data_IF_397213767012
#
_entry.id   IF_397213767012
#
_cell.length_a   1.000
_cell.length_b   1.000
_cell.length_c   1.000
_cell.angle_alpha   90.00
_cell.angle_beta   90.00
_cell.angle_gamma   90.00
#
_symmetry.space_group_name_H-M   'P 1'
#
loop_
_entity.id
_entity.type
_entity.pdbx_description
1 polymer ?
#
# COMPACT_ATOMS: atom_id res chain seq x y z
N UNK A 1 12.11 2.65 -6.23
CA UNK A 1 12.04 1.07 -5.33
C UNK A 1 10.43 0.60 -5.12
N UNK A 2 9.99 1.81 -4.25
CA UNK A 2 8.71 1.25 -3.62
C UNK A 2 7.65 1.85 -4.75
N UNK A 3 8.17 3.06 -5.58
CA UNK A 3 6.77 3.32 -6.53
C UNK A 3 6.75 1.86 -7.95
N UNK A 4 7.51 1.51 -8.10
CA UNK A 4 7.55 0.21 -8.82
C UNK A 4 6.70 -0.98 -8.31
N UNK A 5 6.91 -1.39 -6.94
CA UNK A 5 6.27 -1.94 -6.52
C UNK A 5 4.89 -1.66 -6.63
N UNK A 6 4.63 -0.29 -6.08
CA UNK A 6 3.07 0.02 -6.16
C UNK A 6 2.48 -0.06 -7.48
N UNK A 7 3.13 0.25 -8.51
CA UNK A 7 2.90 0.05 -9.97
C UNK A 7 2.42 -1.40 -10.63
N UNK A 8 3.30 -1.83 -10.25
CA UNK A 8 3.34 -3.27 -10.51
C UNK A 8 1.85 -4.12 -9.96
N UNK A 9 1.80 -4.16 -8.64
CA UNK A 9 0.31 -4.58 -7.91
C UNK A 9 -0.22 -3.59 -8.23
N UNK A 10 -0.72 -2.56 -8.60
CA UNK A 10 -2.06 -2.30 -9.51
C UNK A 10 -2.20 -2.99 -10.65
N UNK A 11 -1.01 -3.28 -11.68
CA UNK A 11 -1.54 -3.74 -12.75
C UNK A 11 -1.88 -5.07 -12.58
N UNK A 12 -1.32 -6.34 -11.27
CA UNK A 12 -1.66 -7.28 -11.00
C UNK A 12 -2.91 -6.82 -11.13
N UNK A 13 -3.18 -6.43 -10.02
CA UNK A 13 -4.73 -6.29 -9.36
C UNK A 13 -5.74 -6.12 -11.02
N UNK A 14 -5.19 -5.30 -11.89
CA UNK A 14 -6.67 -5.10 -12.99
C UNK A 14 -6.35 -6.29 -13.58
N UNK A 15 -5.63 -7.19 -14.21
CA UNK A 15 -5.56 -7.98 -14.71
C UNK A 15 -6.41 -9.39 -13.72
N UNK A 16 -6.32 -9.60 -12.45
CA UNK A 16 -6.79 -10.41 -11.90
C UNK A 16 -8.59 -9.98 -12.17
N UNK A 17 -8.69 -8.64 -11.87
CA UNK A 17 -10.36 -8.19 -11.78
C UNK A 17 -10.79 -8.22 -13.28
N UNK A 18 -9.95 -8.03 -14.43
CA UNK A 18 -10.33 -8.59 -15.48
C UNK A 18 -10.74 -9.86 -16.26
N UNK A 19 -9.99 -10.72 -15.33
CA UNK A 19 -10.61 -12.12 -15.50
C UNK A 19 -11.37 -13.00 -14.63
N UNK A 20 -11.47 -12.16 -13.79
CA UNK A 20 -13.14 -12.19 -12.23
C UNK A 20 -14.03 -11.74 -13.20
N UNK A 21 -13.59 -10.58 -13.76
CA UNK A 21 -15.50 -9.93 -14.67
C UNK A 21 -15.63 -10.84 -15.74
N UNK A 22 -14.22 -11.69 -16.54
CA UNK A 22 -14.30 -12.63 -17.89
C UNK A 22 -15.25 -13.85 -17.59
N UNK A 23 -15.04 -13.95 -16.16
CA UNK A 23 -15.19 -15.40 -15.58
C UNK A 23 -16.89 -15.86 -15.77
N UNK A 24 -17.25 -16.83 -15.97
CA UNK A 24 -18.95 -17.19 -14.98
C UNK A 24 -18.73 -18.37 -13.75
N UNK A 25 -17.95 -17.79 -13.30
CA UNK A 25 -17.15 -17.82 -11.81
C UNK A 25 -18.74 -17.51 -11.10
N UNK A 26 -18.78 -19.05 -10.03
CA UNK A 26 -19.34 -18.72 -9.00
C UNK A 26 -19.34 -17.34 -8.01
N UNK A 27 -20.89 -16.74 -7.59
CA UNK A 27 -20.36 -15.27 -7.20
C UNK A 27 -19.57 -15.78 -5.90
N UNK A 28 -19.94 -16.46 -5.35
CA UNK A 28 -18.21 -17.13 -3.70
C UNK A 28 -18.00 -17.26 -3.73
N UNK A 29 -16.91 -17.19 -5.75
CA UNK A 29 -15.60 -17.21 -5.75
C UNK A 29 -15.06 -15.56 -5.51
N UNK A 30 -15.93 -15.17 -6.45
CA UNK A 30 -15.69 -13.76 -6.79
C UNK A 30 -15.62 -12.82 -5.50
N UNK A 31 -16.42 -13.26 -4.21
CA UNK A 31 -16.55 -12.40 -2.94
C UNK A 31 -15.30 -12.93 -2.22
N UNK A 32 -14.89 -14.23 -2.40
CA UNK A 32 -13.48 -14.41 -1.20
C UNK A 32 -12.40 -14.03 -1.95
N UNK A 33 -12.47 -13.92 -3.74
CA UNK A 33 -11.06 -13.31 -4.17
C UNK A 33 -11.29 -11.50 -3.92
N UNK A 34 -12.04 -11.08 -3.60
CA UNK A 34 -12.02 -9.57 -3.42
C UNK A 34 -11.87 -9.48 -1.94
N UNK A 35 -12.43 -10.46 -0.89
CA UNK A 35 -12.09 -10.34 0.25
C UNK A 35 -10.58 -10.55 0.74
N UNK A 36 -9.42 -11.28 -0.32
CA UNK A 36 -8.11 -11.41 -0.05
C UNK A 36 -7.74 -10.70 -0.77
N UNK A 37 -8.03 -9.69 -1.89
CA UNK A 37 -7.58 -8.08 -2.32
C UNK A 37 -7.76 -7.20 -1.56
N UNK A 38 -9.17 -6.95 -0.89
CA UNK A 38 -9.07 -5.71 -0.02
C UNK A 38 -8.06 -6.15 1.25
N UNK A 39 -7.87 -7.42 2.47
CA UNK A 39 -6.57 -7.65 2.79
C UNK A 39 -5.82 -7.72 2.65
N UNK A 40 -5.28 -7.78 1.32
CA UNK A 40 -3.81 -7.67 0.44
C UNK A 40 -4.01 -5.99 0.73
N UNK A 41 -4.81 -5.16 0.23
CA UNK A 41 -4.34 -3.83 -0.13
C UNK A 41 -4.24 -3.07 1.60
N UNK A 42 -4.89 -3.48 1.94
CA UNK A 42 -5.29 -2.66 3.27
C UNK A 42 -3.89 -3.25 4.33
N UNK A 43 -3.35 -3.96 4.38
CA UNK A 43 -1.99 -4.77 4.96
C UNK A 43 -0.73 -3.97 4.35
N UNK A 44 -0.65 -3.70 3.03
CA UNK A 44 0.00 -2.74 2.36
C UNK A 44 -0.06 -1.38 2.52
N UNK A 45 -0.93 -1.10 2.80
CA UNK A 45 -1.28 0.60 2.83
C UNK A 45 -0.82 0.66 4.64
N UNK A 46 -1.14 -0.49 5.71
CA UNK A 46 -0.85 -0.36 7.00
C UNK A 46 0.72 -0.62 7.02
N UNK A 47 1.58 -1.13 6.32
CA UNK A 47 3.00 -1.36 5.97
C UNK A 47 3.39 -0.16 5.69
N UNK A 48 2.66 0.92 4.35
CA UNK A 48 3.55 2.20 4.06
C UNK A 48 2.95 3.00 5.27
N UNK A 49 1.91 2.87 6.25
CA UNK A 49 1.88 4.03 7.20
C UNK A 49 2.89 3.59 8.67
N UNK A 50 2.29 2.64 8.79
CA UNK A 50 3.46 2.07 10.06
C UNK A 50 5.06 1.73 9.53
N UNK A 51 5.25 2.06 8.57
CA UNK A 51 7.11 2.57 8.75
C UNK A 51 7.03 3.77 9.45
N UNK A 52 7.03 3.58 10.69
CA UNK A 52 8.17 4.64 11.68
C UNK A 52 9.21 4.71 11.33
N UNK A 53 9.87 6.55 11.37
CA UNK A 53 10.72 6.98 10.33
C UNK A 53 12.08 6.62 10.15
N UNK A 54 12.60 6.02 9.23
CA UNK A 54 13.86 4.74 8.61
C UNK A 54 15.02 5.27 9.84
N UNK A 55 14.53 6.11 10.65
CA UNK A 55 15.61 6.27 11.74
C UNK A 55 14.58 7.22 13.00
N UNK A 56 14.77 7.29 14.16
CA UNK A 56 14.40 7.66 15.46
C UNK A 56 15.49 9.51 15.10
N UNK A 57 16.57 9.19 14.23
CA UNK A 57 17.15 9.96 14.21
C UNK A 57 16.48 11.48 12.99
N UNK A 58 15.44 10.60 12.25
CA UNK A 58 15.01 11.10 11.23
C UNK A 58 13.74 11.91 11.42
N UNK A 59 12.98 11.87 12.74
CA UNK A 59 12.29 12.16 13.49
C UNK A 59 12.81 13.26 14.44
N UNK A 60 13.24 13.02 15.19
CA UNK A 60 14.20 14.20 16.15
C UNK A 60 14.61 15.28 15.11
N UNK A 61 15.53 14.81 13.89
CA UNK A 61 15.58 16.04 12.89
C UNK A 61 14.42 17.35 12.69
N UNK A 62 13.51 16.26 12.25
CA UNK A 62 12.13 17.15 11.76
C UNK A 62 11.43 17.74 13.35
N UNK A 63 11.68 17.66 14.49
CA UNK A 63 10.74 17.95 15.52
C UNK A 63 11.88 19.00 15.82
N UNK A 64 13.39 18.99 15.63
CA UNK A 64 14.75 19.60 15.79
C UNK A 64 14.02 21.20 15.15
N UNK A 65 14.13 20.70 13.98
CA UNK A 65 14.09 21.85 12.72
C UNK A 65 12.47 22.54 13.14
N UNK A 66 11.48 21.77 12.71
CA UNK A 66 10.26 22.42 13.04
C UNK A 66 10.57 23.47 14.29
N UNK A 67 11.16 23.15 15.45
CA UNK A 67 10.77 23.89 16.85
C UNK A 67 11.36 25.07 16.81
N UNK A 68 13.33 24.82 15.98
CA UNK A 68 14.27 26.02 16.06
C UNK A 68 14.19 26.67 14.52
N UNK A 69 13.07 26.59 13.60
CA UNK A 69 12.48 27.14 12.79
C UNK A 69 13.85 27.09 11.76
N UNK A 70 13.84 25.98 10.57
CA UNK A 70 14.83 25.70 9.69
C UNK A 70 15.83 26.64 9.27
N UNK A 71 16.91 26.34 10.07
CA UNK A 71 18.27 27.10 9.13
C UNK A 71 18.42 26.36 8.33
N UNK A 72 18.66 27.16 7.06
CA UNK A 72 19.03 26.65 5.90
C UNK A 72 20.47 25.87 5.75
#
# INVERSE_FOLDING_TARGET
MVLGLIAGFIIAIFIDLLELLRSDDKPKIIIIYSLLIIIAFTTSLLQIIDKAPPSPAVFITKIVESIVGGIK
#
